data_IF_694569965946
#
_entry.id   IF_694569965946
#
_cell.length_a   1.000
_cell.length_b   1.000
_cell.length_c   1.000
_cell.angle_alpha   90.00
_cell.angle_beta   90.00
_cell.angle_gamma   90.00
#
_symmetry.space_group_name_H-M   'P 1'
#
loop_
_entity.id
_entity.type
_entity.pdbx_description
1 polymer ?
#
# COMPACT_ATOMS: atom_id res chain seq x y z
N UNK A 1 40.39 -13.98 -21.27
CA UNK A 1 38.80 -14.42 -21.59
C UNK A 1 38.16 -15.34 -20.37
N UNK A 2 39.22 -16.07 -19.73
CA UNK A 2 39.07 -17.08 -18.59
C UNK A 2 38.86 -16.29 -17.20
N UNK A 3 39.65 -15.16 -16.96
CA UNK A 3 39.41 -14.34 -15.49
C UNK A 3 38.51 -13.54 -15.56
N UNK A 4 37.91 -12.91 -16.97
CA UNK A 4 37.29 -11.82 -16.87
C UNK A 4 35.44 -12.89 -17.23
N UNK A 5 35.39 -13.83 -17.30
CA UNK A 5 34.23 -14.61 -17.10
C UNK A 5 34.14 -15.32 -15.57
N UNK A 6 35.22 -15.66 -15.16
CA UNK A 6 35.56 -15.93 -13.49
C UNK A 6 35.33 -14.51 -12.47
N UNK A 7 35.53 -13.64 -12.67
CA UNK A 7 35.28 -12.23 -12.03
C UNK A 7 33.94 -11.53 -12.69
N UNK A 8 33.14 -12.06 -13.34
CA UNK A 8 31.65 -11.82 -13.41
C UNK A 8 31.23 -12.71 -13.01
N UNK A 9 31.23 -13.97 -12.96
CA UNK A 9 30.58 -15.13 -12.32
C UNK A 9 30.80 -14.86 -10.27
N UNK A 10 31.87 -14.51 -10.15
CA UNK A 10 31.95 -13.96 -8.76
C UNK A 10 31.40 -12.54 -7.99
N UNK A 11 31.08 -11.87 -9.26
CA UNK A 11 30.33 -10.68 -9.16
C UNK A 11 28.80 -10.97 -8.72
N UNK A 12 28.49 -11.73 -9.71
CA UNK A 12 27.04 -11.73 -9.71
C UNK A 12 26.17 -13.24 -8.86
N UNK A 13 27.58 -13.69 -8.01
CA UNK A 13 27.19 -14.71 -6.74
C UNK A 13 27.25 -13.84 -6.07
N UNK A 14 28.23 -13.06 -5.56
CA UNK A 14 27.83 -11.85 -4.34
C UNK A 14 26.68 -10.75 -4.33
N UNK A 15 26.72 -10.77 -5.55
CA UNK A 15 25.21 -9.91 -5.52
C UNK A 15 23.68 -10.75 -5.18
N UNK A 16 23.67 -12.30 -5.85
CA UNK A 16 22.71 -12.78 -5.10
C UNK A 16 22.72 -13.08 -3.83
N UNK A 17 24.39 -13.33 -3.44
CA UNK A 17 24.09 -14.12 -1.59
C UNK A 17 23.59 -12.76 -0.67
N UNK A 18 24.08 -11.52 -1.21
CA UNK A 18 23.60 -10.32 -0.48
C UNK A 18 21.88 -10.20 -0.33
N UNK A 19 21.33 -10.19 -1.87
CA UNK A 19 20.02 -9.87 -2.23
C UNK A 19 19.49 -11.34 -0.99
N UNK A 20 19.72 -12.44 -1.08
CA UNK A 20 19.52 -13.69 -0.26
C UNK A 20 19.84 -12.87 1.25
N UNK A 21 20.79 -13.12 1.80
CA UNK A 21 20.59 -12.48 2.91
C UNK A 21 19.74 -11.16 3.70
N UNK A 22 19.49 -10.27 2.66
CA UNK A 22 18.92 -8.99 3.35
C UNK A 22 17.47 -9.44 2.94
N UNK A 23 17.01 -10.51 2.19
CA UNK A 23 15.57 -11.02 2.03
C UNK A 23 15.02 -11.77 3.41
N UNK A 24 16.18 -12.42 4.19
CA UNK A 24 16.22 -12.99 4.82
C UNK A 24 16.08 -12.41 6.30
N UNK A 25 16.89 -11.01 6.39
CA UNK A 25 17.04 -9.87 7.32
C UNK A 25 15.47 -9.24 7.26
N UNK A 26 14.67 -8.75 6.13
CA UNK A 26 13.72 -8.00 6.37
C UNK A 26 12.52 -9.19 6.64
N UNK A 27 13.03 -10.43 6.31
CA UNK A 27 11.94 -11.16 6.69
C UNK A 27 11.47 -11.37 8.24
N UNK A 28 12.91 -11.75 8.91
CA UNK A 28 12.87 -11.77 10.32
C UNK A 28 12.49 -10.68 10.89
N UNK A 29 12.94 -9.01 10.21
CA UNK A 29 12.68 -8.03 10.78
C UNK A 29 11.03 -7.85 10.99
N UNK A 30 10.24 -8.08 9.87
CA UNK A 30 9.25 -8.46 9.88
C UNK A 30 8.38 -8.96 10.96
N UNK A 31 8.64 -10.32 11.21
CA UNK A 31 8.48 -11.28 12.24
C UNK A 31 8.43 -10.34 13.46
N UNK A 32 9.65 -9.58 13.86
CA UNK A 32 10.46 -9.05 14.60
C UNK A 32 9.02 -7.86 14.87
N UNK A 33 9.28 -6.92 13.96
CA UNK A 33 7.99 -6.00 14.32
C UNK A 33 6.43 -6.48 14.46
N UNK A 34 6.11 -7.62 13.95
CA UNK A 34 4.97 -7.88 14.05
C UNK A 34 4.84 -8.33 15.78
N UNK A 35 5.48 -9.13 16.27
CA UNK A 35 5.86 -9.55 17.59
C UNK A 35 5.85 -8.37 18.73
N UNK A 36 7.14 -7.16 17.97
CA UNK A 36 7.30 -6.26 19.15
C UNK A 36 5.28 -5.27 18.95
N UNK A 37 4.82 -4.72 17.88
CA UNK A 37 4.04 -3.94 17.72
C UNK A 37 2.82 -4.26 18.53
N UNK A 38 2.55 -5.47 18.62
CA UNK A 38 1.69 -6.12 19.59
C UNK A 38 1.19 -5.39 20.84
N UNK A 39 2.87 -5.38 21.85
CA UNK A 39 3.20 -4.93 22.95
C UNK A 39 2.72 -3.72 23.28
N UNK A 40 2.97 -3.03 22.17
CA UNK A 40 2.56 -1.42 21.77
C UNK A 40 1.03 -0.77 22.32
N UNK A 41 0.85 -0.64 23.07
CA UNK A 41 -0.42 0.22 22.95
C UNK A 41 -0.67 1.26 23.98
N UNK A 42 -1.86 2.11 24.03
CA UNK A 42 -2.27 2.82 25.43
C UNK A 42 -2.84 1.73 26.78
N UNK A 43 -3.16 0.77 26.60
CA UNK A 43 -3.04 0.15 27.91
C UNK A 43 -1.79 -0.34 28.22
N UNK A 44 -1.35 -0.66 29.65
CA UNK A 44 -0.29 -1.37 30.10
C UNK A 44 -0.49 -2.82 30.21
N UNK A 45 0.07 -3.38 29.48
CA UNK A 45 0.13 -4.69 29.39
C UNK A 45 1.28 -5.71 29.57
N UNK A 46 1.97 -5.97 30.42
CA UNK A 46 2.99 -7.02 30.85
C UNK A 46 3.19 -7.34 29.23
N UNK A 47 4.71 -8.11 28.76
CA UNK A 47 5.15 -8.86 27.79
C UNK A 47 4.46 -10.26 28.27
N UNK A 48 4.53 -10.70 29.18
CA UNK A 48 4.11 -12.07 29.56
C UNK A 48 2.34 -12.07 28.70
N UNK A 49 1.48 -11.64 29.50
CA UNK A 49 0.36 -11.43 29.22
C UNK A 49 -0.05 -11.59 27.64
N UNK A 50 0.97 -10.43 26.83
CA UNK A 50 0.30 -10.50 25.62
C UNK A 50 0.63 -11.66 25.03
N UNK A 51 1.80 -12.35 25.30
CA UNK A 51 2.24 -13.49 24.69
C UNK A 51 1.67 -14.91 25.13
N UNK A 52 1.16 -14.49 26.62
CA UNK A 52 0.24 -15.67 26.92
C UNK A 52 -1.22 -15.64 26.08
N UNK A 53 -1.55 -14.73 25.75
CA UNK A 53 -2.94 -15.00 24.77
C UNK A 53 -2.74 -15.63 23.63
N UNK A 54 -1.76 -15.22 22.94
CA UNK A 54 -1.27 -15.31 21.65
C UNK A 54 -0.41 -17.00 21.61
N UNK A 55 -0.21 -16.99 22.86
CA UNK A 55 0.05 -18.69 22.92
C UNK A 55 -0.80 -19.83 22.91
N UNK A 56 -1.91 -19.16 24.04
CA UNK A 56 -3.29 -19.64 24.40
C UNK A 56 -3.89 -20.16 22.88
N UNK A 57 -3.80 -18.80 21.85
CA UNK A 57 -5.04 -18.99 21.25
C UNK A 57 -4.59 -19.75 19.72
N UNK A 58 -3.29 -19.78 19.71
CA UNK A 58 -2.27 -20.81 18.49
C UNK A 58 -2.16 -22.21 18.99
N UNK A 59 -1.73 -22.80 20.25
CA UNK A 59 -1.35 -23.62 20.89
C UNK A 59 -2.70 -24.49 21.58
N UNK A 60 -3.52 -23.82 22.08
CA UNK A 60 -4.19 -24.74 22.68
C UNK A 60 -3.78 -24.56 24.16
N UNK A 61 -2.37 -24.17 24.63
CA UNK A 61 -1.64 -24.54 26.07
C UNK A 61 -2.64 -24.34 27.20
N UNK A 62 -3.33 -25.74 27.69
CA UNK A 62 -4.47 -25.43 29.32
C UNK A 62 -3.46 -25.16 30.21
N UNK A 63 -2.53 -25.02 30.41
CA UNK A 63 -2.19 -24.04 31.56
C UNK A 63 -2.04 -22.36 31.24
N UNK A 64 -2.23 -22.27 30.07
CA UNK A 64 -2.60 -20.40 29.85
C UNK A 64 -4.60 -20.44 29.78
N UNK A 65 -5.34 -21.12 30.02
CA UNK A 65 -6.35 -21.62 29.68
C UNK A 65 -7.44 -19.69 30.35
N UNK A 66 -6.41 -19.09 31.76
CA UNK A 66 -7.22 -18.08 32.09
C UNK A 66 -7.13 -16.91 31.24
N UNK A 67 -6.18 -17.23 30.40
CA UNK A 67 -5.98 -15.70 29.21
C UNK A 67 -6.89 -16.52 27.90
N UNK A 68 -7.96 -17.19 27.83
CA UNK A 68 -8.74 -17.60 27.39
C UNK A 68 -9.83 -16.33 26.86
N UNK A 69 -10.37 -15.55 27.67
CA UNK A 69 -11.21 -14.58 27.90
C UNK A 69 -10.87 -13.17 28.46
N UNK A 70 -11.94 -12.56 28.91
CA UNK A 70 -11.24 -10.77 29.54
C UNK A 70 -10.61 -10.04 28.52
N UNK A 71 -10.47 -8.97 29.56
CA UNK A 71 -9.97 -7.05 28.81
C UNK A 71 -8.71 -7.80 28.11
N UNK A 72 -7.90 -8.25 29.15
CA UNK A 72 -6.31 -8.96 28.13
C UNK A 72 -6.99 -9.29 26.91
N UNK A 73 -7.33 -10.45 26.84
CA UNK A 73 -7.02 -10.99 25.34
C UNK A 73 -8.11 -10.11 25.07
N UNK A 74 -9.07 -9.40 24.91
CA UNK A 74 -9.69 -8.72 23.80
C UNK A 74 -9.10 -7.49 23.40
N UNK A 75 -8.16 -6.88 24.32
CA UNK A 75 -7.07 -6.09 23.71
C UNK A 75 -6.25 -6.84 22.64
N UNK A 76 -5.78 -7.43 23.09
CA UNK A 76 -4.59 -7.95 22.57
C UNK A 76 -4.90 -9.02 21.02
N UNK A 77 -5.92 -9.85 21.29
CA UNK A 77 -6.50 -10.74 20.05
C UNK A 77 -7.72 -9.92 19.04
N UNK A 78 -8.40 -9.10 19.92
CA UNK A 78 -9.69 -8.24 18.97
C UNK A 78 -8.76 -7.09 18.33
N UNK A 79 -8.51 -6.26 19.49
CA UNK A 79 -7.85 -4.86 18.98
C UNK A 79 -6.22 -4.73 18.44
N UNK A 80 -5.53 -5.16 19.05
CA UNK A 80 -3.56 -4.94 18.36
C UNK A 80 -3.68 -6.24 17.54
N UNK A 81 -3.55 -7.07 17.47
CA UNK A 81 -3.17 -8.03 16.35
C UNK A 81 -3.72 -8.19 14.61
N UNK A 82 -4.99 -7.31 14.90
CA UNK A 82 -5.83 -7.58 13.66
C UNK A 82 -5.28 -6.38 12.82
N UNK A 83 -4.95 -5.08 13.98
CA UNK A 83 -4.38 -3.82 13.81
C UNK A 83 -2.71 -4.23 12.62
N UNK A 84 -2.14 -4.86 13.65
CA UNK A 84 -0.56 -5.21 12.84
C UNK A 84 -0.37 -5.85 11.91
N UNK A 85 -1.90 -6.90 11.87
CA UNK A 85 -1.79 -7.55 10.56
C UNK A 85 -2.92 -7.11 9.54
N UNK A 86 -3.24 -6.06 9.11
CA UNK A 86 -4.16 -4.77 9.01
C UNK A 86 -2.87 -4.13 8.19
N UNK A 87 -1.72 -3.63 8.94
CA UNK A 87 -1.02 -2.12 8.95
C UNK A 87 -0.07 -3.14 7.75
N UNK A 88 0.33 -4.87 8.08
CA UNK A 88 1.12 -5.31 7.23
C UNK A 88 0.60 -5.42 5.60
N UNK A 89 -0.49 -5.94 5.64
CA UNK A 89 -1.26 -6.35 4.71
C UNK A 89 -1.66 -4.57 3.58
N UNK A 90 -1.86 -3.54 4.74
CA UNK A 90 -2.07 -2.81 3.62
C UNK A 90 -0.63 -1.92 3.32
N UNK A 91 0.35 -2.03 3.77
CA UNK A 91 1.47 -1.56 3.74
C UNK A 91 2.49 -2.11 2.70
N UNK A 92 2.38 -3.54 2.65
CA UNK A 92 2.65 -4.43 1.56
C UNK A 92 2.10 -4.04 -0.14
N UNK A 93 1.02 -3.55 0.53
CA UNK A 93 -0.37 -3.31 -1.29
C UNK A 93 0.43 -2.43 -2.27
N UNK A 94 0.21 -1.04 -0.91
CA UNK A 94 0.93 0.27 -1.25
C UNK A 94 1.93 -0.23 -1.85
N UNK A 95 3.28 -0.54 -1.23
CA UNK A 95 4.45 -0.24 -1.81
C UNK A 95 4.58 -1.29 -2.81
N UNK A 96 3.84 -2.48 -2.88
CA UNK A 96 4.10 -3.32 -4.30
C UNK A 96 3.35 -3.21 -5.28
N UNK A 97 2.24 -1.85 -5.28
CA UNK A 97 1.09 -1.00 -6.31
C UNK A 97 2.24 -0.02 -6.82
N UNK A 98 3.20 0.63 -6.00
CA UNK A 98 3.76 1.76 -6.12
C UNK A 98 5.01 0.93 -7.23
N UNK A 99 5.27 0.12 -6.91
CA UNK A 99 6.46 -0.67 -8.15
C UNK A 99 5.93 -1.21 -9.22
N UNK A 100 4.36 -1.46 -9.40
CA UNK A 100 4.09 -1.74 -10.21
C UNK A 100 3.70 -0.35 -11.06
N UNK A 101 2.87 0.67 -10.34
CA UNK A 101 2.74 2.25 -10.78
C UNK A 101 3.86 2.61 -11.74
N UNK A 102 4.98 2.79 -11.21
CA UNK A 102 5.95 2.94 -11.86
C UNK A 102 6.56 2.48 -12.86
N UNK A 103 6.45 0.84 -12.90
CA UNK A 103 6.94 0.50 -14.04
C UNK A 103 5.80 0.83 -15.38
N UNK A 104 4.32 0.92 -15.13
CA UNK A 104 3.52 0.62 -16.18
C UNK A 104 3.90 2.74 -16.78
N UNK A 105 3.55 3.27 -15.94
CA UNK A 105 3.86 4.74 -16.17
C UNK A 105 5.18 5.32 -16.48
N UNK A 106 6.08 4.67 -16.66
CA UNK A 106 7.67 4.65 -16.81
C UNK A 106 8.01 5.98 -15.92
N UNK A 107 7.58 6.20 -14.87
CA UNK A 107 8.27 7.09 -13.99
C UNK A 107 8.16 6.54 -12.29
N UNK A 108 9.73 7.01 -12.05
CA UNK A 108 10.18 6.59 -10.82
C UNK A 108 8.79 7.36 -9.39
N UNK A 109 8.45 8.39 -9.96
CA UNK A 109 7.58 9.17 -9.32
C UNK A 109 6.47 9.30 -9.11
N UNK A 110 5.58 7.88 -9.88
CA UNK A 110 4.11 7.98 -10.04
C UNK A 110 3.92 7.33 -8.45
N UNK A 111 2.79 7.23 -7.72
CA UNK A 111 2.06 6.83 -6.52
C UNK A 111 1.36 5.83 -7.20
N UNK A 112 0.80 5.11 -6.50
CA UNK A 112 -0.42 4.05 -6.73
C UNK A 112 -1.66 5.19 -6.88
N UNK A 113 -1.77 5.98 -6.24
CA UNK A 113 -3.15 7.29 -6.59
C UNK A 113 -3.00 8.19 -7.83
N UNK A 114 -2.37 8.10 -8.75
CA UNK A 114 -2.13 8.97 -10.19
C UNK A 114 -3.26 8.71 -10.81
N UNK A 115 -3.80 7.28 -11.17
CA UNK A 115 -4.98 6.81 -11.74
C UNK A 115 -6.24 7.32 -10.85
N UNK A 116 -6.69 8.45 -9.70
CA UNK A 116 -7.64 9.09 -9.12
C UNK A 116 -8.14 7.92 -8.20
N UNK A 117 -7.66 7.41 -8.20
CA UNK A 117 -8.05 6.02 -7.53
C UNK A 117 -8.28 6.60 -6.00
N UNK A 118 -7.66 7.46 -5.34
CA UNK A 118 -7.48 7.60 -4.03
C UNK A 118 -8.81 9.24 -3.72
N UNK A 119 -8.85 9.83 -5.01
CA UNK A 119 -9.78 11.37 -5.42
C UNK A 119 -11.23 10.36 -5.31
N UNK A 120 -11.65 9.27 -6.31
CA UNK A 120 -12.66 8.63 -6.22
C UNK A 120 -13.05 7.46 -4.86
N UNK A 121 -12.15 7.26 -4.28
CA UNK A 121 -12.46 6.89 -3.06
C UNK A 121 -12.97 7.97 -1.60
N UNK A 122 -12.26 8.77 -2.21
CA UNK A 122 -12.74 10.36 -1.52
C UNK A 122 -14.64 10.97 -1.69
N UNK A 123 -15.02 10.68 -2.87
CA UNK A 123 -16.02 10.69 -3.35
C UNK A 123 -16.70 9.92 -2.91
N UNK A 124 -16.50 8.90 -3.18
CA UNK A 124 -17.28 7.49 -2.61
C UNK A 124 -17.82 7.39 -0.89
N UNK A 125 -16.84 7.89 -0.47
CA UNK A 125 -16.76 7.70 0.92
C UNK A 125 -17.26 9.45 1.51
N UNK A 126 -17.24 10.44 0.87
CA UNK A 126 -18.08 11.75 0.90
C UNK A 126 -19.71 11.42 0.66
N UNK A 127 -20.18 10.48 -0.03
CA UNK A 127 -21.17 10.44 -0.56
C UNK A 127 -22.10 9.59 0.43
N UNK A 128 -21.32 8.82 1.40
CA UNK A 128 -21.96 8.16 2.26
C UNK A 128 -21.77 8.93 3.21
N UNK A 129 -20.88 9.40 3.80
CA UNK A 129 -20.85 10.31 5.30
C UNK A 129 -22.06 11.14 5.37
N UNK A 130 -22.17 12.03 3.68
CA UNK A 130 -22.64 13.26 3.87
C UNK A 130 -24.38 13.00 3.20
N UNK A 131 -24.41 12.17 2.72
CA UNK A 131 -25.49 11.95 1.96
C UNK A 131 -26.40 10.35 2.58
N UNK A 132 -25.56 9.94 3.12
CA UNK A 132 -26.30 8.13 3.63
C UNK A 132 -25.81 7.05 2.56
N UNK A 133 -25.30 7.62 1.55
CA UNK A 133 -25.42 5.93 0.31
C UNK A 133 -24.67 5.10 0.62
N UNK A 134 -25.39 3.87 0.42
CA UNK A 134 -25.03 2.54 1.07
C UNK A 134 -24.88 2.40 2.52
N UNK A 135 -26.38 2.91 2.75
CA UNK A 135 -27.05 3.26 4.47
C UNK A 135 -27.35 1.81 4.70
N UNK A 136 -27.85 0.75 3.87
CA UNK A 136 -28.46 -0.22 3.92
C UNK A 136 -26.69 -1.97 4.08
N UNK A 137 -25.67 -0.97 3.80
CA UNK A 137 -24.46 -1.55 4.41
C UNK A 137 -23.98 -1.99 5.93
N UNK A 138 -24.78 -1.04 6.21
CA UNK A 138 -24.65 -0.70 7.85
C UNK A 138 -23.58 0.19 8.12
N UNK A 139 -22.28 -0.35 9.44
CA UNK A 139 -20.82 0.13 9.38
C UNK A 139 -20.22 0.08 8.43
N UNK A 140 -20.32 -0.70 7.57
CA UNK A 140 -19.42 -0.81 6.33
C UNK A 140 -19.48 0.14 5.03
N UNK A 141 -20.72 0.59 5.02
CA UNK A 141 -20.96 2.16 4.10
C UNK A 141 -19.94 2.65 3.55
N UNK A 142 -19.05 3.38 4.42
CA UNK A 142 -18.17 3.93 3.87
C UNK A 142 -17.18 3.73 3.11
N UNK A 143 -16.76 2.18 4.01
CA UNK A 143 -15.17 1.50 3.33
C UNK A 143 -16.00 1.19 1.98
N UNK A 144 -17.27 0.25 1.15
CA UNK A 144 -17.68 0.00 0.19
C UNK A 144 -17.88 0.81 -0.58
N UNK A 145 -18.50 1.99 -0.35
CA UNK A 145 -18.55 3.37 -1.05
C UNK A 145 -17.30 3.42 -1.46
N UNK A 146 -16.30 3.97 -1.02
CA UNK A 146 -14.70 4.41 -0.78
C UNK A 146 -14.06 3.25 -2.39
N UNK A 147 -14.65 2.05 -1.61
CA UNK A 147 -13.92 1.24 -2.85
C UNK A 147 -14.99 1.03 -4.18
N UNK A 148 -15.83 1.35 -4.03
CA UNK A 148 -16.40 1.24 -5.48
C UNK A 148 -15.95 2.97 -6.20
N UNK A 149 -16.06 3.90 -5.54
CA UNK A 149 -15.50 4.80 -5.96
C UNK A 149 -14.68 4.89 -6.89
N UNK A 150 -12.96 4.31 -5.97
CA UNK A 150 -11.81 4.09 -6.35
C UNK A 150 -11.88 3.02 -7.82
N UNK A 151 -12.76 2.06 -7.60
CA UNK A 151 -12.93 1.39 -8.66
C UNK A 151 -13.32 1.99 -10.03
N UNK A 152 -14.41 2.69 -9.74
CA UNK A 152 -15.48 3.61 -10.83
C UNK A 152 -14.21 4.33 -11.56
N UNK A 153 -13.25 5.15 -10.78
CA UNK A 153 -12.66 6.01 -11.46
C UNK A 153 -11.36 5.29 -12.24
N UNK A 154 -10.89 4.38 -11.63
CA UNK A 154 -9.93 3.44 -12.40
C UNK A 154 -10.16 3.17 -13.68
N UNK A 155 -11.56 2.23 -13.53
CA UNK A 155 -12.14 2.44 -14.42
C UNK A 155 -12.33 3.03 -15.79
N UNK A 156 -12.37 4.56 -15.49
CA UNK A 156 -13.03 5.70 -15.94
C UNK A 156 -11.57 6.08 -16.71
N UNK A 157 -10.31 6.07 -15.66
CA UNK A 157 -9.17 6.96 -16.43
C UNK A 157 -8.34 5.81 -17.66
N UNK A 158 -8.47 4.09 -17.29
CA UNK A 158 -8.40 3.42 -18.42
C UNK A 158 -9.13 3.33 -19.40
N UNK A 159 -10.89 3.83 -19.37
CA UNK A 159 -11.35 4.16 -20.72
C UNK A 159 -11.07 5.39 -21.44
N UNK A 160 -10.90 6.50 -20.77
CA UNK A 160 -10.57 7.67 -20.86
C UNK A 160 -9.23 7.45 -21.74
N UNK A 161 -7.92 6.81 -20.99
CA UNK A 161 -6.83 6.45 -21.70
C UNK A 161 -6.68 5.72 -22.97
N UNK A 162 -7.80 5.18 -23.39
CA UNK A 162 -7.45 4.20 -24.51
C UNK A 162 -8.68 4.57 -25.51
N UNK A 163 -9.25 6.15 -25.36
CA UNK A 163 -10.17 6.46 -26.64
C UNK A 163 -9.25 7.76 -27.20
N UNK A 164 -9.73 7.40 -28.45
CA UNK A 164 -8.66 7.89 -29.73
C UNK A 164 -7.44 6.78 -29.97
N UNK A 165 -7.06 5.74 -29.23
CA UNK A 165 -5.83 4.91 -29.58
C UNK A 165 -5.66 3.85 -28.55
N UNK A 166 -3.82 3.95 -28.41
CA UNK A 166 -3.83 2.75 -27.50
C UNK A 166 -3.39 3.91 -25.97
N UNK A 167 -3.80 3.22 -25.36
CA UNK A 167 -3.14 3.52 -24.03
C UNK A 167 -1.68 4.16 -23.62
N UNK A 168 -0.91 5.25 -23.55
CA UNK A 168 0.50 5.92 -23.24
C UNK A 168 0.03 6.03 -22.03
N UNK A 169 1.77 6.03 -21.44
CA UNK A 169 1.89 6.53 -19.94
C UNK A 169 1.59 7.93 -19.40
N UNK A 170 1.67 9.18 -20.20
CA UNK A 170 0.87 10.04 -20.37
C UNK A 170 -0.50 10.27 -20.41
N UNK A 171 -1.17 9.57 -21.52
CA UNK A 171 -2.70 9.60 -21.61
C UNK A 171 -3.28 9.31 -19.87
N UNK A 172 -2.45 8.20 -19.58
CA UNK A 172 -2.64 7.23 -17.70
C UNK A 172 -3.20 9.13 -17.11
N UNK A 173 -1.49 9.42 -17.04
CA UNK A 173 -1.18 10.16 -15.80
C UNK A 173 -2.54 12.06 -15.87
N UNK A 174 -2.46 12.00 -17.37
CA UNK A 174 -3.67 13.32 -17.36
C UNK A 174 -4.88 12.93 -17.28
N UNK A 175 -5.47 11.76 -17.86
CA UNK A 175 -6.66 11.22 -17.40
C UNK A 175 -6.76 10.93 -15.86
N UNK A 176 -5.77 10.47 -15.32
CA UNK A 176 -5.69 10.25 -13.68
C UNK A 176 -6.07 11.75 -13.60
N UNK A 177 -4.70 12.59 -13.25
CA UNK A 177 -5.36 14.00 -13.22
C UNK A 177 -6.81 14.54 -13.40
N UNK A 178 -7.32 14.63 -14.81
CA UNK A 178 -8.81 15.30 -15.05
C UNK A 178 -9.83 14.36 -13.86
N UNK A 179 -9.92 13.32 -13.77
CA UNK A 179 -11.09 12.34 -13.22
C UNK A 179 -10.54 12.79 -11.67
N UNK A 180 -9.37 12.75 -11.46
CA UNK A 180 -9.28 12.92 -9.49
C UNK A 180 -9.93 14.63 -9.86
N UNK A 181 -9.25 15.76 -10.50
CA UNK A 181 -9.88 17.15 -10.55
C UNK A 181 -12.10 17.09 -10.38
N UNK A 182 -12.26 15.98 -11.37
CA UNK A 182 -14.02 16.08 -11.06
C UNK A 182 -14.12 15.13 -10.27
N UNK A 183 -13.94 14.63 -9.04
CA UNK A 183 -14.01 13.59 -8.37
C UNK A 183 -13.75 14.74 -6.87
N UNK A 184 -13.02 15.60 -7.19
CA UNK A 184 -12.40 16.29 -5.95
C UNK A 184 -13.53 17.64 -6.19
N UNK A 185 -14.13 18.25 -6.95
CA UNK A 185 -15.08 19.48 -7.56
C UNK A 185 -16.60 18.87 -6.84
N UNK A 186 -16.71 17.93 -7.37
CA UNK A 186 -18.28 16.77 -6.91
C UNK A 186 -18.03 16.55 -5.35
N UNK A 187 -17.11 15.98 -4.67
CA UNK A 187 -16.94 15.58 -3.26
C UNK A 187 -16.67 17.19 -2.87
N UNK A 188 -16.27 18.29 -3.14
CA UNK A 188 -16.79 19.72 -2.61
C UNK A 188 -18.05 20.19 -2.33
N UNK A 189 -18.61 20.35 -3.58
CA UNK A 189 -19.91 20.66 -4.11
C UNK A 189 -20.93 19.84 -3.12
N UNK A 190 -20.77 18.14 -2.72
CA UNK A 190 -21.38 17.84 -1.65
C UNK A 190 -21.66 18.05 -0.43
N UNK A 191 -20.42 18.47 0.03
CA UNK A 191 -19.60 18.96 1.56
C UNK A 191 -20.48 20.55 1.30
N UNK A 192 -20.38 21.42 0.78
CA UNK A 192 -20.80 22.78 0.62
C UNK A 192 -22.62 22.58 0.63
N UNK A 193 -22.79 22.04 -0.37
CA UNK A 193 -24.11 21.76 -0.38
C UNK A 193 -25.24 21.39 0.99
N UNK A 194 -24.70 20.49 1.66
CA UNK A 194 -25.42 19.72 2.65
C UNK A 194 -24.97 20.27 4.09
N UNK A 195 -23.96 21.58 3.77
CA UNK A 195 -23.67 22.49 5.47
C UNK A 195 -23.82 21.76 6.52
N UNK A 196 -23.38 20.51 6.84
CA UNK A 196 -23.16 19.53 8.11
C UNK A 196 -21.75 19.56 8.49
N UNK A 197 -20.93 20.15 9.29
CA UNK A 197 -19.64 20.64 10.09
C UNK A 197 -19.12 19.40 10.95
N UNK A 198 -20.13 18.59 11.31
CA UNK A 198 -19.79 17.20 12.01
C UNK A 198 -19.42 16.21 10.67
N UNK A 199 -20.61 15.87 9.80
CA UNK A 199 -19.67 15.24 8.40
C UNK A 199 -18.97 15.41 7.93
N UNK A 200 -18.73 16.87 7.57
CA UNK A 200 -17.42 17.07 6.95
C UNK A 200 -16.29 17.38 7.54
N UNK A 201 -16.16 17.07 8.95
CA UNK A 201 -14.87 16.72 10.12
C UNK A 201 -14.87 15.11 9.75
N UNK A 202 -15.88 14.47 9.82
CA UNK A 202 -15.82 12.93 9.27
C UNK A 202 -14.94 12.59 8.09
N UNK A 203 -15.71 13.29 7.53
CA UNK A 203 -14.54 13.18 5.93
C UNK A 203 -13.23 13.45 5.85
N UNK A 204 -13.25 14.28 6.57
CA UNK A 204 -11.61 15.10 6.92
C UNK A 204 -10.93 14.06 7.61
N UNK A 205 -11.24 13.41 8.64
CA UNK A 205 -10.61 12.27 9.33
C UNK A 205 -10.61 10.90 8.35
N UNK A 206 -11.43 10.65 8.05
CA UNK A 206 -11.26 9.50 6.68
C UNK A 206 -10.11 9.51 5.97
N UNK A 207 -10.33 10.73 5.65
CA UNK A 207 -9.20 11.06 3.98
C UNK A 207 -8.05 11.15 5.03
N UNK A 208 -7.87 11.37 6.03
CA UNK A 208 -6.38 11.31 6.79
C UNK A 208 -5.57 9.75 6.55
N UNK A 209 -6.89 8.79 6.66
CA UNK A 209 -6.80 7.08 6.69
C UNK A 209 -6.56 6.92 8.38
N UNK A 210 -6.91 5.50 9.06
CA UNK A 210 -7.12 5.30 9.77
C UNK A 210 -6.54 4.19 9.93
N UNK A 211 -5.66 3.28 11.03
CA UNK A 211 -6.27 1.90 11.33
C UNK A 211 -6.82 0.92 12.41
N UNK A 212 -7.27 2.52 12.90
CA UNK A 212 -8.23 2.18 14.57
C UNK A 212 -9.44 1.19 14.07
N UNK A 213 -10.34 0.69 12.82
CA UNK A 213 -11.32 -0.14 12.69
C UNK A 213 -11.18 -1.20 12.20
N UNK A 214 -9.63 -1.64 12.50
CA UNK A 214 -8.91 -3.11 12.48
C UNK A 214 -9.75 -4.00 13.00
N UNK A 215 -10.20 -5.11 12.24
CA UNK A 215 -10.77 -6.19 13.06
C UNK A 215 -10.67 -7.94 11.99
N UNK A 216 -10.94 -8.64 12.46
CA UNK A 216 -10.86 -9.98 11.72
C UNK A 216 -11.12 -10.41 10.87
N UNK A 217 -12.34 -9.90 10.55
CA UNK A 217 -13.10 -9.63 9.35
C UNK A 217 -12.25 -8.74 7.87
N UNK A 218 -12.50 -7.84 8.47
CA UNK A 218 -11.00 -6.58 7.47
C UNK A 218 -9.50 -7.26 6.62
N UNK A 219 -9.12 -8.30 7.96
CA UNK A 219 -7.60 -8.90 7.58
C UNK A 219 -8.29 -10.18 6.72
N UNK A 220 -9.19 -10.81 7.53
CA UNK A 220 -9.48 -11.85 6.41
C UNK A 220 -9.78 -11.63 4.94
N UNK A 221 -10.31 -10.52 4.83
CA UNK A 221 -10.17 -10.33 3.06
C UNK A 221 -9.06 -9.60 2.22
N UNK A 222 -8.62 -8.45 3.24
CA UNK A 222 -7.11 -7.41 2.75
C UNK A 222 -6.11 -8.34 2.59
N UNK A 223 -5.56 -9.76 3.89
CA UNK A 223 -4.58 -10.24 3.27
C UNK A 223 -4.68 -11.37 2.70
N UNK A 224 -5.66 -12.31 2.24
CA UNK A 224 -5.70 -12.75 1.07
C UNK A 224 -5.41 -12.41 -0.21
N UNK A 225 -6.28 -10.82 -0.31
CA UNK A 225 -5.95 -10.30 -1.65
C UNK A 225 -4.61 -9.54 -1.98
N UNK A 226 -4.17 -8.82 -0.70
CA UNK A 226 -2.75 -8.75 -0.82
C UNK A 226 -1.62 -10.02 -1.60
N UNK A 227 -1.45 -10.85 -0.56
CA UNK A 227 -0.71 -12.29 -1.03
C UNK A 227 -0.87 -12.54 -2.31
N UNK A 228 -2.30 -12.51 -2.21
CA UNK A 228 -2.97 -13.03 -4.23
C UNK A 228 -2.24 -11.87 -5.57
N UNK A 229 -2.65 -10.69 -4.90
CA UNK A 229 -1.87 -9.41 -5.92
C UNK A 229 -0.42 -9.70 -5.99
N UNK A 230 0.27 -9.38 -4.75
CA UNK A 230 1.56 -9.06 -4.74
C UNK A 230 2.27 -11.15 -5.47
N UNK A 231 1.85 -11.85 -4.94
CA UNK A 231 2.00 -13.48 -5.99
C UNK A 231 1.91 -13.43 -7.51
N UNK A 232 0.54 -12.52 -8.36
CA UNK A 232 0.55 -11.98 -9.79
C UNK A 232 1.59 -10.98 -10.10
N UNK A 233 2.11 -10.30 -9.12
CA UNK A 233 3.05 -9.14 -9.71
C UNK A 233 4.43 -10.13 -9.73
N UNK A 234 4.49 -10.72 -8.49
CA UNK A 234 5.75 -11.29 -8.92
C UNK A 234 6.14 -11.74 -9.97
N UNK A 235 4.94 -12.87 -10.66
CA UNK A 235 5.39 -13.96 -11.59
C UNK A 235 5.33 -13.21 -12.69
N UNK A 236 4.97 -11.76 -12.49
CA UNK A 236 4.95 -10.85 -14.10
C UNK A 236 6.56 -9.80 -13.73
N UNK A 237 7.17 -10.24 -13.05
CA UNK A 237 8.69 -9.55 -13.33
C UNK A 237 9.20 -9.47 -14.37
N UNK A 238 8.92 -10.34 -15.51
CA UNK A 238 9.62 -10.30 -16.76
C UNK A 238 9.08 -9.15 -17.63
N UNK A 239 7.46 -9.42 -17.39
CA UNK A 239 6.71 -7.98 -18.29
C UNK A 239 7.23 -6.62 -17.78
N UNK A 240 7.17 -6.72 -16.49
CA UNK A 240 7.19 -4.95 -15.83
C UNK A 240 8.77 -4.88 -16.28
N UNK A 241 9.69 -5.59 -16.14
CA UNK A 241 10.81 -5.45 -16.60
C UNK A 241 11.67 -4.64 -17.65
N UNK A 242 10.53 -5.82 -19.00
CA UNK A 242 10.23 -5.45 -20.25
C UNK A 242 9.86 -3.21 -20.44
N UNK A 243 8.42 -3.10 -19.67
CA UNK A 243 7.71 -1.99 -19.40
C UNK A 243 9.09 -0.72 -19.36
N UNK A 244 10.21 -1.09 -18.93
CA UNK A 244 11.19 -0.11 -18.41
C UNK A 244 12.13 0.31 -19.33
N UNK A 245 11.93 -0.36 -20.36
CA UNK A 245 12.91 -0.61 -21.19
C UNK A 245 12.24 0.48 -22.49
N UNK A 246 10.90 0.80 -22.21
CA UNK A 246 10.19 1.64 -23.36
C UNK A 246 8.71 0.78 -24.23
N UNK A 247 7.79 2.21 -24.37
CA UNK A 247 7.07 1.27 -25.23
C UNK A 247 7.72 0.53 -27.10
N UNK A 248 8.54 1.28 -27.24
CA UNK A 248 8.81 1.11 -28.74
C UNK A 248 9.28 -0.52 -28.81
N UNK A 249 10.81 -0.31 -27.91
CA UNK A 249 11.76 -1.66 -27.41
C UNK A 249 10.44 -3.05 -27.00
N UNK A 250 9.74 -2.95 -26.22
CA UNK A 250 8.62 -4.02 -25.22
C UNK A 250 7.91 -3.93 -26.97
N UNK A 251 7.73 -3.08 -27.56
CA UNK A 251 6.52 -3.57 -28.63
C UNK A 251 7.24 -4.93 -29.87
N UNK A 252 8.50 -4.02 -29.54
CA UNK A 252 9.81 -4.79 -30.89
C UNK A 252 9.75 -6.20 -30.64
N UNK A 253 10.03 -6.49 -29.16
CA UNK A 253 10.21 -7.64 -28.52
C UNK A 253 8.81 -8.46 -28.43
N UNK A 254 7.58 -8.10 -28.89
CA UNK A 254 6.74 -8.84 -29.12
C UNK A 254 5.56 -8.97 -28.19
N UNK A 255 5.93 -8.15 -26.87
CA UNK A 255 4.67 -7.52 -25.85
C UNK A 255 3.83 -7.39 -26.12
N UNK A 256 2.91 -7.14 -25.52
CA UNK A 256 1.13 -6.45 -25.94
C UNK A 256 1.46 -5.77 -24.88
N UNK A 257 1.86 -4.99 -24.71
CA UNK A 257 1.74 -3.79 -23.68
C UNK A 257 0.89 -3.53 -23.41
N UNK A 258 -0.32 -3.24 -24.64
CA UNK A 258 -1.79 -2.81 -23.68
C UNK A 258 -2.34 -3.40 -22.75
N UNK A 259 -2.81 -4.81 -23.11
CA UNK A 259 -3.33 -5.65 -22.58
C UNK A 259 -2.53 -5.84 -20.88
N UNK A 260 -1.11 -5.60 -21.38
CA UNK A 260 -0.82 -6.24 -19.75
C UNK A 260 -0.90 -4.74 -18.89
N UNK A 261 -0.74 -3.45 -19.64
CA UNK A 261 -1.18 -2.85 -19.06
C UNK A 261 -2.74 -2.56 -18.10
N UNK A 262 -3.55 -2.92 -19.01
CA UNK A 262 -4.91 -2.66 -18.70
C UNK A 262 -5.12 -3.66 -17.41
N UNK A 263 -4.64 -5.26 -17.10
CA UNK A 263 -4.16 -6.17 -16.76
C UNK A 263 -3.69 -5.55 -15.07
N UNK A 264 -2.53 -5.20 -15.32
CA UNK A 264 -2.13 -4.75 -14.42
C UNK A 264 -2.59 -3.50 -13.51
N UNK A 265 -3.29 -2.50 -14.33
CA UNK A 265 -4.42 -1.16 -13.38
C UNK A 265 -5.57 -1.72 -13.24
N UNK A 266 -5.99 -2.88 -13.56
CA UNK A 266 -7.36 -3.56 -12.71
C UNK A 266 -6.76 -3.85 -11.42
N UNK A 267 -5.76 -5.12 -11.59
CA UNK A 267 -5.26 -5.83 -9.86
C UNK A 267 -4.55 -4.85 -9.18
N UNK A 268 -4.29 -3.46 -9.60
CA UNK A 268 -3.88 -2.71 -8.59
C UNK A 268 -4.63 -1.92 -8.12
N UNK A 269 -5.63 -1.52 -9.32
CA UNK A 269 -7.16 -0.68 -8.39
C UNK A 269 -7.79 -1.64 -7.77
N UNK A 270 -7.96 -3.05 -7.64
CA UNK A 270 -8.18 -3.73 -6.53
C UNK A 270 -7.70 -4.09 -5.77
N UNK A 271 -6.55 -4.11 -5.49
CA UNK A 271 -5.63 -4.05 -4.69
C UNK A 271 -5.74 -2.54 -3.63
N UNK A 272 -5.35 -1.94 -4.00
CA UNK A 272 -5.33 -0.46 -3.57
C UNK A 272 -7.11 -0.17 -3.39
N UNK A 273 -8.19 -0.50 -3.58
CA UNK A 273 -9.54 -0.46 -3.32
C UNK A 273 -9.32 -1.29 -2.44
N UNK A 274 -8.99 -2.16 -1.98
CA UNK A 274 -9.74 -2.93 -0.70
C UNK A 274 -8.42 -2.19 0.34
N UNK A 275 -7.46 -1.72 0.27
CA UNK A 275 -6.44 -0.65 1.48
C UNK A 275 -7.27 0.40 1.39
N UNK A 276 -8.05 0.57 0.88
CA UNK A 276 -8.64 2.33 1.47
C UNK A 276 -10.06 1.49 1.85
N UNK A 277 -10.55 0.84 1.72
CA UNK A 277 -12.06 0.20 2.24
C UNK A 277 -11.60 0.22 3.90
N UNK A 278 -10.36 -0.37 3.65
CA UNK A 278 -9.98 -1.11 5.35
C UNK A 278 -8.92 -0.33 5.77
N UNK A 279 -8.44 1.21 5.55
CA UNK A 279 -7.65 2.55 6.13
C UNK A 279 -7.36 3.47 5.85
N UNK A 280 -8.48 3.53 4.97
CA UNK A 280 -8.64 5.14 4.22
C UNK A 280 -7.43 5.64 3.56
N UNK A 281 -7.39 6.70 2.61
CA UNK A 281 -6.07 6.90 2.40
C UNK A 281 -4.62 7.28 3.24
N UNK A 282 -3.58 6.65 2.53
CA UNK A 282 -2.34 6.70 2.78
C UNK A 282 -1.16 6.76 1.85
N UNK A 283 -0.88 8.01 1.62
CA UNK A 283 0.09 8.37 0.61
C UNK A 283 1.61 8.09 0.87
N UNK A 284 2.75 7.93 -0.13
CA UNK A 284 3.55 7.94 0.25
C UNK A 284 4.56 7.09 -0.06
N UNK A 285 3.85 5.69 0.97
CA UNK A 285 3.91 4.32 1.35
C UNK A 285 4.23 3.94 -0.52
N UNK A 286 3.82 3.66 -1.50
CA UNK A 286 4.42 3.38 -2.67
C UNK A 286 4.89 4.29 -3.48
N UNK A 287 5.48 5.26 -2.85
CA UNK A 287 6.32 6.09 -3.42
C UNK A 287 7.60 6.08 -2.90
N UNK A 288 8.16 6.01 -1.76
CA UNK A 288 9.08 6.06 -1.08
C UNK A 288 9.91 4.42 -0.80
N UNK A 289 9.12 3.51 -0.59
CA UNK A 289 9.53 2.52 -0.18
C UNK A 289 10.00 1.54 -1.56
N UNK A 290 9.50 1.72 -2.70
CA UNK A 290 10.58 1.28 -3.76
C UNK A 290 11.28 2.54 -4.27
N UNK A 291 11.24 3.64 -4.18
CA UNK A 291 12.57 3.91 -4.16
C UNK A 291 13.63 3.66 -3.26
N UNK A 292 13.78 4.01 -2.01
CA UNK A 292 14.79 3.49 -1.12
C UNK A 292 15.06 1.94 -1.96
N UNK A 293 14.50 0.86 -2.11
CA UNK A 293 14.51 -0.49 -2.77
C UNK A 293 15.62 -0.22 -3.71
N UNK A 294 14.93 0.33 -4.72
CA UNK A 294 15.69 0.80 -5.62
C UNK A 294 17.21 1.07 -5.65
N UNK A 295 17.56 1.78 -4.86
CA UNK A 295 18.71 2.62 -4.65
C UNK A 295 19.73 1.52 -4.37
N UNK A 296 19.35 0.91 -3.50
CA UNK A 296 20.17 -0.09 -3.01
C UNK A 296 19.73 -1.76 -3.83
N UNK A 297 18.79 -2.09 -4.52
CA UNK A 297 19.08 -3.06 -5.02
C UNK A 297 18.71 -3.25 -7.13
N UNK A 298 19.01 -2.01 -7.18
CA UNK A 298 18.45 -1.60 -8.96
C UNK A 298 16.83 -2.07 -9.65
N UNK A 299 16.88 -2.12 -10.90
CA UNK A 299 15.14 -1.72 -11.03
C UNK A 299 14.82 -3.21 -11.37
N UNK A 300 15.62 -4.15 -11.41
CA UNK A 300 15.01 -5.60 -11.36
C UNK A 300 13.63 -6.33 -10.41
N UNK A 301 12.85 -6.20 -10.57
CA UNK A 301 11.69 -6.37 -10.24
C UNK A 301 11.41 -7.49 -9.68
N UNK A 302 12.40 -8.51 -9.99
CA UNK A 302 12.93 -9.93 -9.58
C UNK A 302 12.56 -9.68 -7.89
N UNK A 303 13.85 -8.77 -7.71
CA UNK A 303 14.27 -8.62 -6.60
C UNK A 303 13.43 -7.26 -5.63
N UNK A 304 13.03 -6.23 -6.86
CA UNK A 304 12.25 -4.65 -6.06
C UNK A 304 10.94 -5.53 -5.81
N UNK A 305 9.90 -6.16 -6.07
CA UNK A 305 8.72 -6.74 -5.86
C UNK A 305 8.97 -7.33 -4.41
N UNK A 306 9.44 -8.51 -3.97
CA UNK A 306 9.82 -8.81 -2.69
C UNK A 306 10.04 -7.81 -1.54
N UNK A 307 11.37 -7.17 -1.77
CA UNK A 307 11.79 -6.50 -1.21
C UNK A 307 11.31 -5.13 -0.57
N UNK A 308 10.46 -4.57 -1.90
CA UNK A 308 9.21 -3.57 -0.98
C UNK A 308 7.93 -4.21 -0.65
N UNK A 309 7.75 -5.36 -0.55
CA UNK A 309 6.55 -5.95 -0.15
C UNK A 309 6.77 -5.82 1.57
N UNK A 310 8.06 -6.38 1.79
CA UNK A 310 8.61 -6.66 3.14
C UNK A 310 8.81 -5.43 3.96
N UNK A 311 9.48 -4.63 3.71
CA UNK A 311 10.18 -3.10 3.76
C UNK A 311 8.66 -2.59 3.70
N UNK A 312 8.05 -2.32 3.24
CA UNK A 312 6.48 -1.49 3.33
C UNK A 312 5.71 -1.72 4.21
N UNK A 313 5.37 -3.04 4.59
CA UNK A 313 4.85 -3.96 5.61
C UNK A 313 5.06 -3.74 7.02
N UNK A 314 6.75 -3.83 6.64
CA UNK A 314 7.86 -3.49 8.70
C UNK A 314 7.34 -1.91 8.22
N UNK A 315 7.26 -1.03 7.06
CA UNK A 315 7.01 0.46 7.63
C UNK A 315 5.91 0.86 8.07
N UNK A 316 4.91 0.40 7.80
CA UNK A 316 3.62 0.99 7.87
C UNK A 316 2.88 -0.09 9.10
N UNK A 317 3.80 -0.84 9.89
CA UNK A 317 3.58 -1.37 10.98
C UNK A 317 3.98 0.06 12.43
N UNK A 318 5.40 0.10 12.28
CA UNK A 318 6.24 0.66 12.83
C UNK A 318 5.58 2.17 12.58
N UNK A 319 5.05 2.73 11.49
CA UNK A 319 4.09 4.13 11.50
C UNK A 319 2.72 4.09 12.55
N UNK A 320 2.19 2.86 12.13
CA UNK A 320 1.05 2.53 13.02
C UNK A 320 0.99 2.35 14.92
N UNK A 321 2.28 2.07 15.19
CA UNK A 321 2.79 1.89 16.50
C UNK A 321 3.68 3.65 16.83
N UNK A 322 4.08 4.17 16.08
CA UNK A 322 4.01 5.68 16.13
C UNK A 322 3.02 6.55 16.40
N UNK A 323 2.13 6.40 15.89
CA UNK A 323 0.35 6.84 15.70
C UNK A 323 -0.18 6.72 17.40
N UNK A 324 -0.06 5.70 17.65
CA UNK A 324 -0.63 5.15 19.16
C UNK A 324 0.59 5.66 20.16
N UNK A 325 1.39 5.87 20.09
CA UNK A 325 2.60 5.99 21.04
C UNK A 325 2.71 7.65 21.11
N UNK A 326 2.87 8.56 20.31
CA UNK A 326 3.11 9.61 20.28
C UNK A 326 2.46 11.19 20.49
N UNK A 327 0.55 10.65 20.72
CA UNK A 327 -0.16 11.43 21.65
C UNK A 327 -0.36 10.72 22.45
N UNK A 328 -0.59 11.35 23.90
CA UNK A 328 -1.30 10.98 25.24
C UNK A 328 -2.77 11.15 24.71
N UNK A 329 -3.63 9.96 24.98
CA UNK A 329 -5.15 9.83 24.72
C UNK A 329 -5.48 10.47 23.60
N UNK A 330 -4.78 10.39 22.57
CA UNK A 330 -5.72 10.21 21.16
C UNK A 330 -4.70 9.73 20.19
N UNK A 331 -5.09 9.50 18.66
CA UNK A 331 -4.25 8.53 17.83
C UNK A 331 -4.36 9.28 16.68
N UNK A 332 -2.94 9.78 16.14
CA UNK A 332 -2.60 10.41 15.12
C UNK A 332 -3.00 9.59 13.75
N UNK A 333 -3.72 9.84 13.11
CA UNK A 333 -3.99 9.53 11.47
C UNK A 333 -2.51 8.88 10.90
N UNK A 334 -3.12 7.84 10.64
CA UNK A 334 -1.35 7.45 10.11
C UNK A 334 -1.13 7.79 8.68
N UNK A 335 -1.92 8.54 7.75
CA UNK A 335 -1.58 8.97 6.70
C UNK A 335 -0.96 10.93 6.95
N UNK A 336 -1.02 11.04 7.87
CA UNK A 336 -0.63 12.30 8.16
C UNK A 336 0.99 12.40 8.71
N UNK A 337 1.07 11.33 9.73
CA UNK A 337 2.28 10.54 10.02
C UNK A 337 3.12 10.05 8.99
N UNK A 338 2.99 9.00 8.26
CA UNK A 338 3.09 8.89 6.94
C UNK A 338 3.63 10.13 6.00
N UNK A 339 3.01 11.06 5.69
CA UNK A 339 3.21 11.94 4.92
C UNK A 339 4.20 13.20 5.56
N UNK A 340 4.51 13.40 6.50
CA UNK A 340 4.83 14.28 7.58
C UNK A 340 6.97 13.32 7.45
N UNK A 341 6.88 11.94 7.28
CA UNK A 341 8.22 11.27 6.76
C UNK A 341 7.88 11.43 5.54
N UNK A 342 7.04 11.09 4.80
CA UNK A 342 7.56 10.65 3.57
C UNK A 342 7.74 11.63 2.55
N UNK A 343 6.69 13.23 2.64
CA UNK A 343 7.38 14.03 1.97
C UNK A 343 8.65 14.81 1.86
N UNK A 344 9.23 14.85 3.65
CA UNK A 344 10.57 15.62 2.98
C UNK A 344 11.56 14.47 2.68
N UNK A 345 11.78 12.89 2.98
CA UNK A 345 12.34 12.27 2.45
C UNK A 345 12.29 11.63 0.68
N UNK A 346 11.27 11.61 0.50
CA UNK A 346 10.91 12.21 -0.75
C UNK A 346 11.52 13.41 -1.82
N UNK A 347 11.12 14.67 -1.02
CA UNK A 347 12.36 16.07 -1.27
C UNK A 347 13.89 15.60 -1.23
N UNK A 348 14.68 14.85 -0.13
CA UNK A 348 15.82 14.50 -0.29
C UNK A 348 16.35 13.80 -1.14
N UNK A 349 15.74 12.78 -1.71
CA UNK A 349 15.78 11.85 -2.71
C UNK A 349 15.73 12.84 -3.89
N UNK A 350 14.69 13.35 -4.17
CA UNK A 350 14.65 14.06 -5.71
C UNK A 350 15.98 15.04 -5.76
N UNK A 351 16.13 15.93 -4.71
CA UNK A 351 17.91 16.32 -4.65
C UNK A 351 18.85 15.82 -4.93
N UNK A 352 19.16 14.60 -4.52
CA UNK A 352 20.37 14.23 -4.61
C UNK A 352 20.60 13.01 -5.96
N UNK A 353 19.69 12.86 -6.29
CA UNK A 353 19.92 11.68 -7.92
C UNK A 353 18.90 12.77 -9.10
N UNK A 354 20.43 12.54 -10.31
CA UNK A 354 19.37 12.41 -11.35
C UNK A 354 18.69 11.49 -11.50
N UNK A 355 17.56 11.81 -12.68
CA UNK A 355 16.14 10.86 -12.08
C UNK A 355 16.09 10.23 -13.58
N UNK A 356 16.44 9.26 -13.89
CA UNK A 356 16.03 8.52 -15.02
C UNK A 356 16.43 6.93 -14.84
N UNK A 357 14.98 6.17 -15.62
CA UNK A 357 15.05 5.08 -15.32
C UNK A 357 16.45 4.78 -17.14
N UNK A 358 17.31 4.20 -16.55
CA UNK A 358 18.74 4.22 -17.70
C UNK A 358 19.35 4.67 -18.06
N UNK A 359 19.53 6.16 -18.00
CA UNK A 359 20.47 7.31 -18.66
C UNK A 359 21.56 6.89 -18.21
N UNK A 360 22.67 6.71 -19.27
CA UNK A 360 23.89 6.45 -18.79
C UNK A 360 24.72 7.82 -18.66
N UNK A 361 25.66 8.25 -17.56
CA UNK A 361 26.75 9.43 -17.74
C UNK A 361 27.90 7.83 -18.25
#
# INVERSE_FOLDING_TARGET
>A
MKEQVSQTKKGSVLRTSMYVAVLIGLAAFLIFSILAAITFGNADLSLKDVYSVIAYKLFHIKSLSAYAEGAVHDVVWLIRLPRVLLALAVGMSLSVCGVVMQAIVQNPLADPYVLGISSGASLGATLAIMLGVGGFLGGNSVGVTAFIGAMVTSFAVIAIANMGGKATSAKLILAGMAVSAVCSAFSNFVIYITNDKNAATEVMKWTMGSLAGASWSRVGVMLPVTLICVIIFWTQYRNLNLMLLGDDVSITLGTDLHRLRTFYLIVASVMIGFAVYCAGVIGFVGLVIPHVIRILFGTDHRRLLPLSALLGASFLIWCDVACRVILKNSEMPIGVLVSIIGAPCFIYLLVRKSYGFGGSK
#
